data_IF_025178314323
#
_entry.id   IF_025178314323
#
_cell.length_a   1.000
_cell.length_b   1.000
_cell.length_c   1.000
_cell.angle_alpha   90.00
_cell.angle_beta   90.00
_cell.angle_gamma   90.00
#
_symmetry.space_group_name_H-M   'P 1'
#
loop_
_entity.id
_entity.type
_entity.pdbx_description
1 polymer ?
#
# COMPACT_ATOMS: atom_id res chain seq x y z
N UNK A 1 8.04 18.96 11.59
CA UNK A 1 8.57 19.93 10.01
C UNK A 1 6.99 19.48 8.83
N UNK A 2 6.53 20.89 8.48
CA UNK A 2 5.74 19.95 7.30
C UNK A 2 6.39 19.82 6.30
N UNK A 3 5.77 19.01 5.54
CA UNK A 3 6.99 18.57 4.44
C UNK A 3 6.21 19.42 3.01
N UNK A 4 7.06 20.13 2.01
CA UNK A 4 6.68 20.78 1.07
C UNK A 4 6.42 19.88 0.28
N UNK A 5 5.30 19.45 -0.40
CA UNK A 5 4.69 18.72 -1.70
C UNK A 5 5.04 19.27 -3.17
N UNK A 6 6.18 18.09 -3.48
CA UNK A 6 6.58 18.54 -4.84
C UNK A 6 5.70 17.91 -6.06
N UNK A 7 4.90 18.44 -6.70
CA UNK A 7 4.66 17.89 -8.33
C UNK A 7 5.43 17.53 -8.95
N UNK A 8 6.96 17.44 -9.27
CA UNK A 8 7.77 17.60 -9.85
C UNK A 8 9.13 17.05 -9.38
N UNK A 9 9.78 16.24 -10.08
CA UNK A 9 10.98 15.70 -9.93
C UNK A 9 11.21 14.39 -9.07
N UNK A 10 12.39 13.94 -8.62
CA UNK A 10 12.44 12.82 -7.92
C UNK A 10 13.93 13.11 -6.53
N UNK A 11 13.22 12.70 -5.55
CA UNK A 11 14.46 12.62 -4.38
C UNK A 11 15.47 11.52 -4.80
N UNK A 12 16.55 12.05 -4.40
CA UNK A 12 17.72 11.08 -4.21
C UNK A 12 18.05 10.62 -3.27
N UNK A 13 17.84 9.45 -3.01
CA UNK A 13 18.01 8.50 -1.42
C UNK A 13 19.40 8.42 -1.52
N UNK A 14 20.08 7.69 -2.52
CA UNK A 14 21.41 6.99 -2.51
C UNK A 14 22.71 8.32 -3.21
N UNK A 15 23.78 8.40 -2.87
CA UNK A 15 24.85 8.71 -3.91
C UNK A 15 25.32 7.92 -4.49
N UNK A 16 25.19 6.68 -4.85
CA UNK A 16 25.42 5.53 -5.65
C UNK A 16 24.93 5.49 -6.43
N UNK A 17 24.36 5.47 -7.60
CA UNK A 17 23.51 4.71 -8.90
C UNK A 17 22.80 3.64 -8.77
N UNK A 18 23.72 2.81 -8.28
CA UNK A 18 23.30 1.40 -7.85
C UNK A 18 22.81 1.00 -7.06
N UNK A 19 22.72 2.05 -5.92
CA UNK A 19 21.90 1.63 -4.98
C UNK A 19 20.80 2.42 -5.31
N UNK A 20 20.56 3.39 -5.87
CA UNK A 20 19.47 4.57 -6.33
C UNK A 20 18.56 3.50 -7.19
N UNK A 21 18.79 2.48 -7.94
CA UNK A 21 17.78 1.83 -8.78
C UNK A 21 16.74 0.56 -7.94
N UNK A 22 17.54 -0.09 -6.95
CA UNK A 22 16.77 -0.45 -5.80
C UNK A 22 16.00 -0.01 -5.14
N UNK A 23 15.45 1.64 -4.93
CA UNK A 23 14.33 2.62 -4.76
C UNK A 23 13.27 2.59 -5.38
N UNK A 24 13.54 2.00 -7.10
CA UNK A 24 12.62 2.48 -7.57
C UNK A 24 12.28 1.07 -8.38
N UNK A 25 10.72 1.25 -8.66
CA UNK A 25 9.73 -0.23 -8.79
C UNK A 25 8.90 0.09 -9.57
N UNK A 26 8.38 -0.56 -10.64
CA UNK A 26 7.30 -0.81 -11.12
C UNK A 26 6.42 -1.65 -11.18
N UNK A 27 5.21 -1.74 -11.42
CA UNK A 27 4.01 -2.22 -10.75
C UNK A 27 4.35 -3.75 -11.66
N UNK A 28 4.79 -3.96 -12.72
CA UNK A 28 4.92 -4.71 -13.16
C UNK A 28 5.83 -6.33 -13.01
N UNK A 29 6.89 -5.43 -12.31
CA UNK A 29 7.92 -6.03 -11.41
C UNK A 29 7.56 -6.70 -10.09
N UNK A 30 6.40 -5.74 -9.43
CA UNK A 30 5.91 -6.50 -8.37
C UNK A 30 4.59 -7.44 -8.41
N UNK A 31 3.87 -7.22 -9.53
CA UNK A 31 2.64 -8.42 -10.21
C UNK A 31 3.73 -9.82 -10.93
N UNK A 32 4.69 -9.74 -11.39
CA UNK A 32 5.41 -11.24 -11.72
C UNK A 32 5.79 -11.57 -10.72
N UNK A 33 6.27 -11.04 -9.23
CA UNK A 33 6.50 -11.54 -8.27
C UNK A 33 5.46 -12.42 -7.67
N UNK A 34 4.10 -11.59 -7.17
CA UNK A 34 3.43 -12.47 -6.33
C UNK A 34 2.18 -13.09 -6.96
N UNK A 35 2.31 -12.38 -8.12
CA UNK A 35 0.88 -13.72 -8.72
C UNK A 35 1.59 -14.99 -9.27
N UNK A 36 2.43 -15.03 -9.49
CA UNK A 36 2.92 -16.85 -9.49
C UNK A 36 3.07 -17.62 -8.36
N UNK A 37 3.26 -16.78 -6.98
CA UNK A 37 3.28 -16.90 -5.88
C UNK A 37 2.22 -17.18 -5.32
N UNK A 38 1.06 -16.07 -5.21
CA UNK A 38 -0.40 -16.39 -5.12
C UNK A 38 -1.55 -18.13 -5.97
N UNK A 39 -0.56 -18.07 -7.59
CA UNK A 39 -1.43 -19.53 -7.68
C UNK A 39 -0.56 -20.57 -7.32
N UNK A 40 0.70 -20.49 -7.07
CA UNK A 40 1.25 -21.49 -6.41
C UNK A 40 0.78 -22.48 -5.18
N UNK A 41 0.69 -20.72 -4.31
CA UNK A 41 0.23 -21.28 -2.56
C UNK A 41 -1.20 -21.73 -2.99
N UNK A 42 -2.10 -20.98 -3.48
CA UNK A 42 -3.15 -21.76 -4.03
C UNK A 42 -3.56 -23.49 -4.87
N UNK A 43 -3.02 -23.27 -5.19
CA UNK A 43 -2.87 -24.14 -6.27
C UNK A 43 -1.96 -25.75 -4.86
N UNK A 44 -1.10 -25.09 -3.79
CA UNK A 44 -0.67 -26.27 -3.06
C UNK A 44 -2.08 -26.58 -2.25
N UNK A 45 -2.96 -25.22 -1.65
CA UNK A 45 -4.00 -25.74 -0.96
C UNK A 45 -4.84 -26.61 -1.22
N UNK A 46 -5.04 -26.58 -2.88
CA UNK A 46 -6.15 -27.00 -3.33
C UNK A 46 -5.70 -28.95 -3.48
N UNK A 47 -4.16 -29.00 -3.68
CA UNK A 47 -3.83 -30.04 -4.74
C UNK A 47 -2.84 -30.72 -4.16
N UNK A 48 -2.50 -30.42 -2.92
CA UNK A 48 -0.80 -30.54 -2.32
C UNK A 48 -1.99 -30.84 -0.62
N UNK A 49 -2.38 -30.51 -0.02
CA UNK A 49 -2.84 -30.21 1.08
C UNK A 49 -4.78 -31.19 1.05
N UNK A 50 -5.14 -30.87 -0.14
CA UNK A 50 -6.54 -31.57 -0.36
C UNK A 50 -7.89 -30.54 0.00
N UNK A 51 -7.19 -29.24 0.29
CA UNK A 51 -8.66 -28.33 1.20
C UNK A 51 -9.64 -27.95 -0.03
N UNK A 52 -11.01 -28.26 0.60
CA UNK A 52 -11.83 -27.78 -0.32
C UNK A 52 -11.88 -26.47 -0.66
N UNK A 53 -12.24 -26.18 -2.20
CA UNK A 53 -12.27 -25.27 -2.62
C UNK A 53 -12.89 -24.23 -1.80
N UNK A 54 -14.53 -24.17 -1.60
CA UNK A 54 -14.85 -23.18 -0.56
C UNK A 54 -14.25 -22.66 0.87
N UNK A 55 -13.55 -23.79 1.56
CA UNK A 55 -12.29 -23.47 2.30
C UNK A 55 -11.58 -22.63 2.07
N UNK A 56 -11.03 -22.61 0.85
CA UNK A 56 -9.91 -21.39 0.41
C UNK A 56 -10.54 -20.62 0.03
N UNK A 57 -11.53 -20.45 -0.69
CA UNK A 57 -12.17 -19.11 -0.48
C UNK A 57 -12.80 -18.24 0.28
N UNK A 58 -13.00 -19.29 1.74
CA UNK A 58 -13.34 -18.07 2.92
C UNK A 58 -11.97 -17.38 3.35
N UNK A 59 -10.58 -18.33 3.46
CA UNK A 59 -9.58 -17.78 3.57
C UNK A 59 -8.78 -17.05 2.78
N UNK A 60 -9.09 -17.27 1.62
CA UNK A 60 -8.74 -16.30 0.55
C UNK A 60 -9.17 -14.86 0.74
N UNK A 61 -10.26 -15.03 0.91
CA UNK A 61 -11.39 -13.31 1.37
C UNK A 61 -11.41 -12.70 2.49
N UNK A 62 -11.11 -13.89 3.58
CA UNK A 62 -10.57 -12.93 4.56
C UNK A 62 -9.69 -12.42 4.99
N UNK A 63 -8.17 -13.02 4.20
CA UNK A 63 -6.89 -12.51 4.46
C UNK A 63 -7.27 -10.92 3.45
N UNK A 64 -8.15 -10.92 2.26
CA UNK A 64 -7.88 -9.86 1.66
C UNK A 64 -8.17 -8.67 2.24
N UNK A 65 -9.88 -9.02 3.02
CA UNK A 65 -10.37 -8.38 4.03
C UNK A 65 -9.68 -7.55 5.02
N UNK A 66 -8.62 -8.74 5.53
CA UNK A 66 -7.88 -8.11 6.48
C UNK A 66 -6.78 -7.05 6.02
N UNK A 67 -6.19 -7.53 5.30
CA UNK A 67 -5.74 -6.70 4.29
C UNK A 67 -5.99 -5.15 4.41
N UNK A 68 -7.37 -4.88 4.09
CA UNK A 68 -7.87 -3.62 4.52
C UNK A 68 -7.38 -3.16 5.59
N UNK A 69 -7.60 -3.55 6.60
CA UNK A 69 -7.18 -3.36 7.86
C UNK A 69 -5.86 -3.26 8.51
N UNK A 70 -5.12 -4.29 8.15
CA UNK A 70 -3.19 -4.42 8.16
C UNK A 70 -2.85 -2.84 7.51
N UNK A 71 -3.57 -2.45 5.83
CA UNK A 71 -3.33 -1.19 5.00
C UNK A 71 -3.23 -0.07 6.12
N UNK A 72 -4.78 0.18 6.89
CA UNK A 72 -4.55 1.13 7.66
C UNK A 72 -4.25 1.82 8.77
N UNK A 73 -3.63 0.59 9.44
CA UNK A 73 -2.92 0.28 10.51
C UNK A 73 -1.60 0.90 10.60
N UNK A 74 -0.79 0.09 9.07
CA UNK A 74 0.34 0.83 8.81
C UNK A 74 0.53 1.60 8.29
N UNK A 75 -0.37 2.20 7.62
CA UNK A 75 -0.61 3.58 7.15
C UNK A 75 -0.09 4.62 8.56
N UNK A 76 -1.50 4.69 9.03
CA UNK A 76 -1.49 5.74 10.00
C UNK A 76 -0.45 5.50 11.00
N UNK A 77 0.08 4.45 11.65
CA UNK A 77 1.32 4.22 12.75
C UNK A 77 2.25 3.67 12.51
N UNK A 78 2.95 3.26 11.24
CA UNK A 78 3.96 3.39 10.99
C UNK A 78 4.40 4.35 9.31
N UNK A 79 3.63 4.36 9.22
CA UNK A 79 4.08 5.54 7.54
C UNK A 79 3.88 6.55 7.92
N UNK A 80 2.98 7.02 9.40
CA UNK A 80 3.38 8.13 9.70
C UNK A 80 3.46 8.50 11.09
N UNK A 81 4.60 7.28 11.58
CA UNK A 81 4.52 7.39 12.50
C UNK A 81 5.91 8.71 13.07
N UNK A 82 5.96 9.90 14.11
CA UNK A 82 6.61 10.83 14.01
C UNK A 82 7.65 10.16 15.28
N UNK A 83 8.91 10.56 15.01
CA UNK A 83 9.90 10.12 15.90
C UNK A 83 10.58 11.30 15.89
N UNK A 84 11.76 11.46 17.20
CA UNK A 84 12.64 12.79 17.26
C UNK A 84 13.83 11.66 16.93
N UNK A 85 14.08 10.48 17.04
CA UNK A 85 15.27 9.89 16.56
C UNK A 85 15.55 10.20 14.52
N UNK A 86 16.89 10.30 14.78
CA UNK A 86 17.50 10.94 13.31
C UNK A 86 16.99 9.51 12.20
N UNK A 87 17.36 8.29 12.73
CA UNK A 87 17.53 7.22 12.14
C UNK A 87 16.29 6.37 12.08
N UNK A 88 15.20 6.46 12.24
CA UNK A 88 14.10 6.36 12.41
C UNK A 88 13.50 7.14 11.57
N UNK A 89 13.30 8.90 11.93
CA UNK A 89 13.18 10.06 10.43
C UNK A 89 13.80 9.19 9.22
N UNK A 90 14.86 8.81 9.45
CA UNK A 90 15.24 8.65 7.64
C UNK A 90 14.37 7.31 7.41
N UNK A 91 14.05 6.30 7.97
CA UNK A 91 13.72 5.13 8.06
C UNK A 91 12.23 5.39 7.39
N UNK A 92 11.69 6.17 7.99
CA UNK A 92 10.38 6.44 7.77
C UNK A 92 9.91 7.58 6.67
N UNK A 93 11.32 8.25 5.85
CA UNK A 93 10.83 9.11 4.92
C UNK A 93 11.33 8.29 3.92
N UNK A 94 11.98 7.47 4.23
CA UNK A 94 12.19 6.36 2.88
C UNK A 94 11.31 5.70 2.96
N UNK A 95 10.41 5.12 3.40
CA UNK A 95 9.43 4.11 3.36
C UNK A 95 8.17 4.70 2.87
N UNK A 96 7.90 5.73 3.74
CA UNK A 96 6.71 6.77 3.32
C UNK A 96 6.97 8.40 2.53
N UNK A 97 8.06 8.84 3.45
CA UNK A 97 7.87 10.59 3.35
C UNK A 97 8.13 10.96 1.79
N UNK A 98 9.12 10.37 1.13
CA UNK A 98 9.21 10.73 -0.27
C UNK A 98 8.09 10.86 -1.16
N UNK A 99 7.31 9.92 -0.71
CA UNK A 99 6.11 9.94 -1.46
C UNK A 99 5.45 11.14 -1.13
N UNK A 100 5.09 11.19 0.15
CA UNK A 100 3.94 12.38 0.92
C UNK A 100 5.36 13.92 -0.14
N UNK A 101 6.45 14.11 -0.02
CA UNK A 101 7.39 15.32 -0.81
C UNK A 101 7.02 14.79 -2.26
N UNK A 102 7.29 14.09 -2.67
CA UNK A 102 7.28 13.70 -4.42
C UNK A 102 5.88 12.28 -4.84
N UNK A 103 4.26 12.98 -4.38
CA UNK A 103 3.17 12.13 -4.72
C UNK A 103 3.47 11.84 -6.51
N UNK A 104 3.80 12.52 -7.42
CA UNK A 104 3.92 12.23 -8.63
C UNK A 104 5.02 11.18 -9.14
N UNK A 105 6.03 10.77 -8.16
CA UNK A 105 6.91 9.96 -8.69
C UNK A 105 6.46 8.67 -8.51
N UNK A 106 5.95 8.14 -10.25
CA UNK A 106 5.35 7.19 -10.05
C UNK A 106 6.41 6.03 -10.08
N UNK A 107 7.45 5.82 -9.96
CA UNK A 107 8.82 4.78 -9.92
C UNK A 107 9.18 4.41 -8.19
N UNK A 108 8.12 5.34 -6.88
CA UNK A 108 8.17 5.16 -5.89
C UNK A 108 6.85 4.92 -5.24
N UNK A 109 5.97 4.79 -5.85
CA UNK A 109 4.81 4.24 -5.14
C UNK A 109 4.39 3.18 -4.81
N UNK A 110 4.82 2.00 -5.58
CA UNK A 110 4.95 0.47 -5.55
C UNK A 110 6.30 0.45 -4.08
N UNK A 111 6.09 -0.20 -3.14
CA UNK A 111 7.30 -0.93 -2.20
C UNK A 111 8.19 -1.72 -2.95
N UNK A 112 9.54 -1.59 -3.03
CA UNK A 112 10.65 -2.33 -3.80
C UNK A 112 10.73 -3.87 -3.45
N UNK A 113 11.18 -4.28 -4.79
CA UNK A 113 10.98 -5.66 -4.49
C UNK A 113 11.62 -6.40 -3.13
N UNK A 114 13.19 -6.05 -2.91
CA UNK A 114 13.76 -6.40 -1.54
C UNK A 114 12.87 -6.50 -0.45
N UNK A 115 12.02 -5.02 -0.04
CA UNK A 115 11.81 -4.83 1.36
C UNK A 115 10.66 -5.47 0.91
N UNK A 116 10.05 -5.61 0.15
CA UNK A 116 8.54 -6.46 -0.28
C UNK A 116 8.64 -7.71 0.22
N UNK A 117 9.48 -8.19 -0.04
CA UNK A 117 10.08 -10.11 -0.29
C UNK A 117 10.12 -10.25 1.23
N UNK A 118 10.78 -9.48 1.87
CA UNK A 118 11.66 -9.00 3.44
C UNK A 118 10.05 -9.57 4.10
N UNK A 119 9.41 -8.77 3.92
CA UNK A 119 8.33 -7.75 4.51
C UNK A 119 7.17 -9.29 4.47
N UNK A 120 7.01 -9.90 3.51
CA UNK A 120 6.28 -10.68 2.92
C UNK A 120 6.47 -12.22 3.83
N UNK A 121 7.93 -12.85 3.15
CA UNK A 121 8.60 -13.21 3.96
C UNK A 121 8.12 -13.41 5.88
N UNK A 122 8.71 -12.71 6.18
CA UNK A 122 8.02 -12.68 7.89
C UNK A 122 6.29 -12.46 7.80
N UNK A 123 5.73 -11.85 7.40
CA UNK A 123 4.42 -11.96 7.50
C UNK A 123 4.00 -13.47 6.88
N UNK A 124 4.19 -14.06 6.02
CA UNK A 124 4.18 -15.53 5.73
C UNK A 124 4.37 -16.56 7.16
N UNK A 125 5.17 -15.88 7.90
CA UNK A 125 5.46 -16.81 8.64
C UNK A 125 5.10 -16.73 10.19
N UNK A 126 4.56 -15.36 10.19
CA UNK A 126 4.22 -15.04 11.19
C UNK A 126 2.74 -15.44 11.32
N UNK A 127 1.89 -15.68 10.12
CA UNK A 127 0.50 -15.80 9.87
C UNK A 127 0.62 -17.91 9.97
N UNK A 128 1.72 -18.49 9.59
CA UNK A 128 1.96 -19.79 9.82
C UNK A 128 1.88 -20.29 11.07
N UNK A 129 2.70 -19.61 11.81
CA UNK A 129 3.01 -19.71 13.09
C UNK A 129 1.16 -19.73 13.83
N UNK A 130 0.44 -18.46 13.45
CA UNK A 130 -0.62 -18.55 13.82
C UNK A 130 -1.85 -19.25 13.56
N UNK A 131 -2.03 -19.78 12.59
CA UNK A 131 -2.96 -20.16 11.84
C UNK A 131 -2.61 -21.26 11.02
N UNK A 132 -1.55 -21.91 11.26
CA UNK A 132 -0.93 -22.91 10.83
C UNK A 132 -1.01 -23.16 9.39
N UNK A 133 -1.16 -24.13 8.73
CA UNK A 133 -1.40 -24.18 6.70
C UNK A 133 -2.23 -23.69 6.40
N UNK A 134 -3.38 -23.00 7.37
CA UNK A 134 -4.53 -22.37 6.57
C UNK A 134 -3.77 -21.08 5.93
N UNK A 135 -2.56 -20.57 6.37
CA UNK A 135 -1.70 -19.50 5.85
C UNK A 135 -1.71 -19.91 4.69
N UNK A 136 -1.29 -20.66 3.97
CA UNK A 136 -1.70 -21.04 2.30
C UNK A 136 -2.51 -20.41 1.98
N UNK A 137 -3.53 -20.68 2.28
CA UNK A 137 -4.80 -20.06 1.69
C UNK A 137 -5.58 -18.50 1.97
N UNK A 138 -4.89 -17.98 3.36
CA UNK A 138 -5.18 -16.46 3.80
C UNK A 138 -3.51 -15.56 3.26
N UNK A 139 -2.63 -16.00 3.25
CA UNK A 139 -1.76 -15.08 3.15
C UNK A 139 -1.44 -14.81 1.29
N UNK A 140 -1.92 -16.01 0.26
CA UNK A 140 -2.51 -15.12 -0.90
C UNK A 140 -3.77 -14.05 -1.10
N UNK A 141 -4.56 -14.41 -0.28
CA UNK A 141 -5.90 -13.22 -0.29
C UNK A 141 -4.89 -12.15 0.49
N UNK A 142 -4.52 -11.92 1.56
CA UNK A 142 -3.65 -10.77 2.22
C UNK A 142 -2.56 -10.00 0.81
N UNK A 143 -1.95 -10.52 -0.11
CA UNK A 143 -1.33 -10.17 -1.14
C UNK A 143 -1.88 -9.52 -1.51
N UNK A 144 -3.05 -10.44 -2.40
CA UNK A 144 -3.98 -10.13 -3.63
C UNK A 144 -4.60 -8.35 -2.85
N UNK A 145 -5.07 -8.38 -1.75
CA UNK A 145 -5.39 -7.63 -1.39
C UNK A 145 -3.93 -6.32 -1.29
N UNK A 146 -3.07 -6.62 -1.03
CA UNK A 146 -2.05 -6.00 -1.22
C UNK A 146 -1.50 -4.76 -2.99
N UNK A 147 -1.59 -6.17 -4.05
CA UNK A 147 -1.85 -5.24 -4.73
C UNK A 147 -2.65 -4.42 -5.61
N UNK A 148 -4.24 -5.01 -5.11
CA UNK A 148 -5.10 -4.36 -5.19
C UNK A 148 -5.27 -2.68 -4.90
N UNK A 149 -4.46 -2.52 -3.55
CA UNK A 149 -4.19 -0.98 -2.67
C UNK A 149 -3.11 -0.48 -3.27
N UNK A 150 -1.69 -1.33 -4.28
CA UNK A 150 -0.68 -0.62 -4.62
C UNK A 150 -1.43 -0.42 -6.00
N UNK A 151 -1.99 -0.87 -6.78
CA UNK A 151 -2.52 -0.75 -8.04
C UNK A 151 -3.50 0.42 -7.81
N UNK A 152 -4.39 0.40 -6.88
CA UNK A 152 -5.18 1.67 -6.96
C UNK A 152 -4.49 3.35 -6.63
N UNK A 153 -3.54 2.89 -5.43
CA UNK A 153 -2.82 3.87 -5.06
C UNK A 153 -1.61 4.61 -6.34
N UNK A 154 -1.06 3.19 -6.87
CA UNK A 154 -0.72 4.11 -8.63
C UNK A 154 -1.34 4.70 -9.40
N UNK A 155 -2.91 4.25 -9.33
CA UNK A 155 -3.75 4.75 -10.44
C UNK A 155 -3.87 6.54 -9.72
N UNK A 156 -4.00 7.04 -8.61
CA UNK A 156 -4.71 7.82 -8.20
C UNK A 156 -3.72 9.50 -8.06
N UNK A 157 -2.48 8.58 -7.91
CA UNK A 157 -1.05 9.53 -8.76
C UNK A 157 -0.96 9.53 -9.70
N UNK A 158 -0.75 8.78 -10.72
CA UNK A 158 -0.68 8.39 -12.33
C UNK A 158 -1.29 8.73 -13.24
N UNK A 159 -3.00 8.56 -12.57
CA UNK A 159 -3.75 9.23 -13.75
C UNK A 159 -4.83 10.03 -13.34
N UNK A 160 -5.49 10.51 -13.86
CA UNK A 160 -6.92 11.08 -13.86
C UNK A 160 -8.27 9.51 -13.60
N UNK A 161 -9.39 9.96 -12.59
CA UNK A 161 -10.07 8.97 -12.55
C UNK A 161 -10.31 8.58 -13.62
N UNK A 162 -10.58 6.93 -13.75
CA UNK A 162 -11.37 6.50 -15.19
C UNK A 162 -12.80 6.77 -15.40
N UNK A 163 -13.57 6.99 -14.08
CA UNK A 163 -14.89 7.23 -14.19
C UNK A 163 -15.19 8.09 -13.04
N UNK A 164 -16.20 8.66 -13.34
CA UNK A 164 -16.70 9.91 -12.60
C UNK A 164 -17.11 9.77 -11.20
N UNK A 165 -17.64 8.58 -11.09
CA UNK A 165 -18.09 7.73 -9.17
C UNK A 165 -16.65 7.86 -8.45
N UNK A 166 -15.31 7.33 -9.10
CA UNK A 166 -14.33 7.61 -8.42
C UNK A 166 -13.69 9.02 -8.55
N UNK A 167 -13.95 9.83 -8.61
CA UNK A 167 -13.39 11.59 -8.68
C UNK A 167 -13.48 11.44 -6.84
N UNK A 168 -14.70 11.00 -6.30
CA UNK A 168 -14.53 11.29 -5.11
C UNK A 168 -13.66 10.50 -4.41
N UNK A 169 -12.92 9.05 -4.77
CA UNK A 169 -12.24 8.57 -4.12
C UNK A 169 -10.57 9.08 -4.38
N UNK A 170 -10.40 9.21 -5.70
CA UNK A 170 -9.15 10.09 -6.27
C UNK A 170 -9.31 11.59 -5.27
N UNK A 171 -9.75 11.90 -4.55
CA UNK A 171 -9.80 13.69 -3.93
C UNK A 171 -10.13 13.22 -2.64
N UNK A 172 -10.28 11.70 -2.36
CA UNK A 172 -10.44 11.82 -0.41
C UNK A 172 -8.80 10.91 -0.07
N UNK A 173 -8.36 10.88 -1.00
CA UNK A 173 -6.32 10.29 -1.14
C UNK A 173 -5.42 11.61 -0.91
N UNK A 174 -5.74 12.40 -2.68
CA UNK A 174 -5.30 13.79 -2.24
C UNK A 174 -5.52 14.60 -1.54
N UNK A 175 -6.63 14.70 -0.52
CA UNK A 175 -6.87 15.30 0.76
C UNK A 175 -6.11 15.18 1.50
N UNK A 176 -5.80 13.65 1.94
CA UNK A 176 -4.97 13.44 2.82
C UNK A 176 -3.30 13.96 2.31
N UNK A 177 -2.63 13.70 1.44
CA UNK A 177 -1.53 14.45 0.81
C UNK A 177 -1.59 15.91 0.94
N UNK A 178 -2.78 16.58 0.36
CA UNK A 178 -2.42 18.03 0.26
C UNK A 178 -2.94 18.87 1.14
N UNK A 179 -4.07 18.39 2.44
CA UNK A 179 -4.85 19.28 3.49
C UNK A 179 -4.97 18.27 4.65
N UNK A 180 -4.59 17.43 4.67
CA UNK A 180 -4.92 16.64 6.11
C UNK A 180 -4.06 15.45 6.34
N UNK A 181 -2.78 15.77 6.42
CA UNK A 181 -1.88 14.29 6.54
C UNK A 181 -2.17 12.96 7.58
N UNK A 182 -3.02 13.84 8.92
CA UNK A 182 -2.99 13.11 10.03
C UNK A 182 -4.61 12.40 9.67
N UNK A 183 -5.32 12.50 8.67
CA UNK A 183 -6.50 11.94 8.13
C UNK A 183 -6.72 11.13 6.90
N UNK A 184 -7.76 10.32 6.53
CA UNK A 184 -7.47 9.70 5.20
C UNK A 184 -6.89 8.61 4.98
N UNK A 185 -6.28 7.57 5.96
CA UNK A 185 -5.65 6.55 6.31
C UNK A 185 -5.72 5.15 4.83
N UNK A 186 -7.20 5.22 4.76
CA UNK A 186 -7.68 4.29 4.31
C UNK A 186 -7.25 4.98 2.04
N UNK A 187 -6.68 3.97 1.95
CA UNK A 187 -6.64 4.10 0.23
C UNK A 187 -7.54 3.20 -0.70
N UNK A 188 -7.43 2.04 -0.26
CA UNK A 188 -8.74 0.95 -0.52
C UNK A 188 -9.72 1.41 -0.26
N UNK A 189 -9.89 1.71 0.57
CA UNK A 189 -11.45 1.80 1.28
C UNK A 189 -11.47 2.82 2.71
N UNK A 190 -12.65 3.77 2.63
CA UNK A 190 -12.15 4.85 3.94
C UNK A 190 -13.37 4.12 4.82
N UNK A 191 -13.10 2.65 4.87
CA UNK A 191 -13.94 1.97 6.32
C UNK A 191 -13.73 1.91 7.59
N UNK A 192 -12.36 1.80 7.52
CA UNK A 192 -11.51 2.01 8.43
C UNK A 192 -11.21 3.73 9.06
N UNK A 193 -11.30 4.55 8.60
CA UNK A 193 -11.39 5.86 8.67
C UNK A 193 -12.63 6.01 9.45
N UNK A 194 -13.79 5.48 8.92
CA UNK A 194 -14.86 5.88 9.50
C UNK A 194 -15.02 5.17 11.31
N UNK A 195 -14.68 4.05 11.15
CA UNK A 195 -14.65 2.94 12.07
C UNK A 195 -13.77 3.77 13.53
N UNK A 196 -12.89 4.33 13.02
CA UNK A 196 -11.15 4.95 13.72
C UNK A 196 -11.69 6.92 13.80
N UNK A 197 -12.19 7.64 12.97
CA UNK A 197 -12.88 8.80 13.05
C UNK A 197 -11.68 9.75 12.43
N UNK A 198 -11.33 9.21 12.12
CA UNK A 198 -9.89 9.48 10.53
C UNK A 198 -10.37 9.99 9.39
N UNK A 199 -11.87 10.02 8.97
CA UNK A 199 -12.23 10.69 7.76
C UNK A 199 -11.25 12.44 7.52
N UNK A 200 -11.05 12.70 6.46
CA UNK A 200 -10.23 13.75 5.96
C UNK A 200 -11.60 14.65 5.64
N UNK A 201 -11.98 16.04 6.68
CA UNK A 201 -13.05 16.71 6.44
C UNK A 201 -12.90 17.44 4.73
N UNK A 202 -13.95 17.29 4.21
CA UNK A 202 -14.45 17.98 3.29
C UNK A 202 -14.17 19.64 3.32
N UNK A 203 -12.65 19.86 2.96
CA UNK A 203 -12.55 21.29 2.96
C UNK A 203 -13.47 21.73 1.31
N UNK A 204 -14.73 22.74 2.00
CA UNK A 204 -15.55 22.90 0.15
C UNK A 204 -14.38 23.04 -0.57
N UNK A 205 -15.04 22.97 -2.10
CA UNK A 205 -13.90 23.23 -2.97
C UNK A 205 -12.61 22.77 -3.38
N UNK A 206 -12.41 22.08 -3.47
CA UNK A 206 -11.10 21.66 -3.57
C UNK A 206 -10.93 21.63 -4.80
N UNK A 207 -10.42 22.72 -5.70
CA UNK A 207 -10.18 22.83 -6.66
C UNK A 207 -8.92 22.26 -7.26
N UNK A 208 -8.83 21.10 -7.52
CA UNK A 208 -8.15 19.71 -8.86
C UNK A 208 -6.98 20.70 -9.10
N UNK A 209 -5.64 20.52 -8.68
CA UNK A 209 -4.95 21.57 -9.66
C UNK A 209 -4.55 21.20 -11.11
N UNK A 210 -5.61 20.11 -11.34
CA UNK A 210 -5.71 19.69 -12.70
C UNK A 210 -6.76 20.47 -13.43
N UNK A 211 -7.24 21.66 -12.89
CA UNK A 211 -7.92 22.37 -13.37
C UNK A 211 -7.63 23.88 -13.58
N UNK A 212 -6.86 23.46 -13.56
CA UNK A 212 -5.89 24.95 -14.47
C UNK A 212 -4.39 24.74 -14.68
#
# INVERSE_FOLDING_TARGET
>A
MEMKIKNKGQAKMFQSNRLEVFTKTSPQVIFSIYVPLILAMLGYSLFGLHISWYMVAVYYFSGMFFWTFFEYLMHRFVFHLHSENPKVQKFMYTAHGVHHEFPRDKERLFMPPVPSLLLATFLFSTFYLIIGENAYMFFPGFVSGYLAYGSMHYAIHAMAPPFKFMKAWWRYHHLHHYKSPDKGFGVSSPMWDHVFGTVPQHAGKFDNPEEN
#
